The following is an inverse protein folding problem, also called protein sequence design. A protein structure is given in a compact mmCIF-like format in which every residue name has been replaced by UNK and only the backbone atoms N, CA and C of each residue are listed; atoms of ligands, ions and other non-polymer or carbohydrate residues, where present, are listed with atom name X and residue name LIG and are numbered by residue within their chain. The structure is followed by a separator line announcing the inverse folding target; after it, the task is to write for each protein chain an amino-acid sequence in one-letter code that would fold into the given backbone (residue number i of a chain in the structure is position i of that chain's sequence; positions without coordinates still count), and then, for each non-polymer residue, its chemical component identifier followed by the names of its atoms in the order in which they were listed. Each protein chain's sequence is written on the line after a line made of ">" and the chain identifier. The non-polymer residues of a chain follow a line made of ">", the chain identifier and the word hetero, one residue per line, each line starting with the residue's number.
data_IF_177167056874
#
_entry.id   IF_177167056874
#
_cell.length_a   1.000
_cell.length_b   1.000
_cell.length_c   1.000
_cell.angle_alpha   90.00
_cell.angle_beta   90.00
_cell.angle_gamma   90.00
#
_symmetry.space_group_name_H-M   'P 1'
#
loop_
_entity.id
_entity.type
_entity.pdbx_description
1 polymer ?
#
# COMPACT_ATOMS: atom_id res chain seq x y z
N UNK A 1 -0.17 4.73 86.00
CA UNK A 1 -1.46 5.26 85.81
C UNK A 1 -1.56 5.88 84.77
N UNK A 2 -2.49 5.28 83.98
CA UNK A 2 -3.89 6.00 82.92
C UNK A 2 -2.89 7.27 81.93
N UNK A 3 -3.46 7.14 80.52
CA UNK A 3 -4.10 6.63 79.55
C UNK A 3 -3.35 6.74 78.19
N UNK A 4 -3.36 5.93 76.97
CA UNK A 4 -4.23 5.84 76.37
C UNK A 4 -3.82 5.86 74.56
N UNK A 5 -4.83 4.61 74.33
CA UNK A 5 -5.09 3.95 73.72
C UNK A 5 -6.14 4.47 72.62
N UNK A 6 -6.07 4.66 71.85
CA UNK A 6 -7.00 5.02 70.80
C UNK A 6 -6.48 3.92 69.10
N UNK A 7 -7.96 3.13 69.19
CA UNK A 7 -7.85 2.32 68.35
C UNK A 7 -8.81 2.60 67.01
N UNK A 8 -8.58 2.81 66.16
CA UNK A 8 -9.45 2.88 65.03
C UNK A 8 -10.24 2.27 64.35
N UNK A 9 -11.66 2.01 64.89
CA UNK A 9 -12.70 0.83 64.54
C UNK A 9 -13.29 0.77 63.38
N UNK A 10 -12.96 -0.64 62.73
CA UNK A 10 -13.45 -0.97 61.25
C UNK A 10 -14.70 -0.19 61.09
N UNK A 11 -14.93 0.43 60.14
CA UNK A 11 -16.50 -0.12 59.64
C UNK A 11 -16.96 -0.83 58.33
N UNK A 12 -17.87 -1.58 58.50
CA UNK A 12 -18.58 -2.71 57.45
C UNK A 12 -18.53 -2.39 56.65
N UNK A 13 -18.37 -3.38 55.41
CA UNK A 13 -18.70 -4.05 54.08
C UNK A 13 -19.67 -3.89 53.62
N UNK A 14 -20.56 -3.20 52.65
CA UNK A 14 -21.37 -3.44 52.02
C UNK A 14 -21.87 -2.17 50.99
N UNK A 15 -21.35 -2.48 49.40
CA UNK A 15 -22.05 -1.81 48.47
C UNK A 15 -21.01 -1.79 47.60
N UNK A 16 -21.52 -2.42 45.93
CA UNK A 16 -20.31 -2.23 45.06
C UNK A 16 -20.05 -3.16 44.25
N UNK A 17 -19.97 -4.60 44.77
CA UNK A 17 -20.04 -5.70 43.54
C UNK A 17 -20.73 -6.29 42.80
N UNK A 18 -21.57 -5.28 41.95
CA UNK A 18 -23.08 -5.52 41.06
C UNK A 18 -22.99 -4.05 39.88
N UNK A 19 -21.83 -4.09 39.26
CA UNK A 19 -21.64 -3.66 38.08
C UNK A 19 -21.07 -4.60 37.19
N UNK A 20 -20.75 -5.93 37.12
CA UNK A 20 -20.36 -7.10 36.32
C UNK A 20 -20.99 -7.93 35.33
N UNK A 21 -22.52 -7.60 35.19
CA UNK A 21 -23.54 -8.40 35.35
C UNK A 21 -24.40 -7.67 34.23
N UNK A 22 -24.03 -6.47 33.77
CA UNK A 22 -24.96 -5.99 32.57
C UNK A 22 -24.02 -5.08 31.23
N UNK A 23 -23.53 -5.73 30.81
CA UNK A 23 -22.52 -5.47 29.73
C UNK A 23 -22.29 -6.89 29.19
N UNK A 24 -23.17 -7.85 28.91
CA UNK A 24 -22.89 -9.03 28.43
C UNK A 24 -24.71 -9.11 27.93
N UNK A 25 -25.16 -8.41 27.46
CA UNK A 25 -26.38 -9.05 27.22
C UNK A 25 -26.68 -7.82 26.34
N UNK A 26 -25.44 -6.93 25.88
CA UNK A 26 -25.45 -6.70 23.62
C UNK A 26 -24.56 -7.43 22.95
N UNK A 27 -24.82 -8.26 23.19
CA UNK A 27 -24.40 -9.53 22.06
C UNK A 27 -25.94 -9.87 21.59
N UNK A 28 -25.62 -9.89 20.02
CA UNK A 28 -26.58 -9.98 19.24
C UNK A 28 -28.25 -9.80 18.74
N UNK A 29 -27.94 -8.71 18.30
CA UNK A 29 -29.13 -7.69 17.78
C UNK A 29 -28.27 -6.85 16.45
N UNK A 30 -27.65 -7.36 15.75
CA UNK A 30 -26.93 -6.47 14.58
C UNK A 30 -26.83 -7.36 13.41
N UNK A 31 -27.19 -8.44 13.22
CA UNK A 31 -27.58 -9.43 11.98
C UNK A 31 -28.74 -9.52 11.89
N UNK A 32 -29.18 -9.17 10.65
CA UNK A 32 -30.57 -8.66 10.29
C UNK A 32 -31.25 -8.06 10.41
N UNK A 33 -30.80 -6.68 10.03
CA UNK A 33 -31.62 -6.03 9.40
C UNK A 33 -31.68 -5.87 7.84
N UNK A 34 -32.18 -6.03 6.97
CA UNK A 34 -32.61 -5.94 5.48
C UNK A 34 -32.59 -4.11 4.72
N UNK A 35 -31.22 -3.68 4.73
CA UNK A 35 -31.61 -2.58 4.51
C UNK A 35 -31.74 -2.42 3.06
N UNK A 36 -32.93 -1.52 2.79
CA UNK A 36 -34.11 -1.58 1.97
C UNK A 36 -32.67 -0.68 0.44
N UNK A 37 -32.10 -1.43 -0.25
CA UNK A 37 -31.66 -0.82 -1.33
C UNK A 37 -32.27 0.13 -2.18
N UNK A 38 -32.21 1.48 -3.04
CA UNK A 38 -32.57 2.35 -3.44
C UNK A 38 -32.83 1.57 -5.21
N UNK A 39 -33.77 0.80 -5.23
CA UNK A 39 -33.86 -0.24 -6.44
C UNK A 39 -33.13 0.57 -7.45
N UNK A 40 -32.19 0.31 -8.10
CA UNK A 40 -31.27 0.58 -9.30
C UNK A 40 -32.37 0.68 -10.44
N UNK A 41 -32.21 2.09 -11.30
CA UNK A 41 -32.83 2.61 -12.27
C UNK A 41 -32.30 1.32 -13.32
N UNK A 42 -34.09 0.76 -13.80
CA UNK A 42 -33.94 -0.17 -14.72
C UNK A 42 -32.94 0.37 -16.20
N UNK A 43 -32.32 -0.68 -16.86
CA UNK A 43 -31.90 -0.32 -18.35
C UNK A 43 -32.48 0.10 -19.13
N UNK A 44 -32.32 1.72 -19.40
CA UNK A 44 -33.71 2.09 -20.13
C UNK A 44 -33.72 1.46 -21.56
N UNK A 45 -34.36 0.62 -22.26
CA UNK A 45 -34.75 0.32 -23.15
C UNK A 45 -34.39 1.37 -24.40
N UNK A 46 -32.90 1.05 -24.85
CA UNK A 46 -32.48 1.82 -26.06
C UNK A 46 -33.68 1.86 -27.16
N UNK A 47 -34.41 3.03 -27.22
CA UNK A 47 -34.94 3.59 -28.29
C UNK A 47 -33.77 3.29 -29.87
N UNK A 48 -34.54 2.89 -30.79
CA UNK A 48 -33.30 3.25 -32.23
C UNK A 48 -33.77 4.52 -32.58
N UNK A 49 -32.49 5.29 -32.24
CA UNK A 49 -32.65 6.95 -32.65
C UNK A 49 -32.16 6.76 -34.11
N UNK A 50 -32.54 6.84 -34.97
CA UNK A 50 -32.53 7.74 -36.30
C UNK A 50 -31.32 8.32 -36.86
N UNK A 51 -30.55 7.42 -38.11
CA UNK A 51 -29.57 7.71 -38.70
C UNK A 51 -28.72 8.97 -38.97
N UNK A 52 -27.59 8.72 -38.48
CA UNK A 52 -26.19 9.76 -39.77
C UNK A 52 -25.52 8.51 -39.81
N UNK A 53 -25.42 7.61 -40.82
CA UNK A 53 -24.72 6.89 -41.24
C UNK A 53 -22.85 7.98 -41.59
N UNK A 54 -22.37 8.20 -41.02
CA UNK A 54 -21.03 8.33 -41.07
C UNK A 54 -20.05 6.81 -41.89
N UNK A 55 -19.70 6.79 -42.65
CA UNK A 55 -18.64 5.71 -43.14
C UNK A 55 -17.61 6.13 -42.93
N UNK A 56 -17.42 5.79 -42.24
CA UNK A 56 -15.52 5.58 -41.82
C UNK A 56 -15.16 4.61 -42.52
N UNK A 57 -14.46 4.38 -43.69
CA UNK A 57 -13.62 3.50 -43.83
C UNK A 57 -12.53 3.05 -42.95
N UNK A 58 -12.00 1.42 -42.66
CA UNK A 58 -11.09 1.15 -42.35
C UNK A 58 -9.96 1.55 -42.67
N UNK A 59 -8.84 2.24 -41.67
CA UNK A 59 -7.40 3.18 -42.41
C UNK A 59 -6.97 1.45 -42.13
N UNK A 60 -6.45 1.16 -42.60
CA UNK A 60 -5.78 -0.16 -41.42
C UNK A 60 -4.51 0.72 -41.40
N UNK A 61 -4.25 -0.04 -39.80
CA UNK A 61 -3.41 0.51 -39.04
C UNK A 61 -1.65 0.04 -39.60
N UNK A 62 -1.18 0.93 -39.78
CA UNK A 62 0.01 0.75 -40.53
C UNK A 62 0.98 0.76 -39.12
N UNK A 63 1.47 -0.18 -38.87
CA UNK A 63 2.37 -0.78 -38.35
C UNK A 63 3.42 0.05 -37.42
N UNK A 64 3.14 0.66 -36.41
CA UNK A 64 4.29 1.45 -36.13
C UNK A 64 5.81 1.37 -36.50
N UNK A 65 5.74 2.25 -37.67
CA UNK A 65 7.42 2.46 -37.45
C UNK A 65 8.21 3.17 -36.35
N UNK A 66 9.13 1.53 -36.22
CA UNK A 66 10.15 1.72 -35.06
C UNK A 66 11.50 3.48 -35.07
N UNK A 67 10.71 4.23 -34.22
CA UNK A 67 11.35 5.89 -33.80
C UNK A 67 12.69 4.86 -33.01
N UNK A 68 13.90 6.03 -32.80
CA UNK A 68 15.21 5.75 -32.10
C UNK A 68 14.74 4.64 -31.08
N UNK A 69 15.55 4.11 -30.80
CA UNK A 69 15.20 2.59 -30.38
C UNK A 69 14.42 2.54 -28.94
N UNK A 70 13.63 2.02 -28.85
CA UNK A 70 12.90 1.75 -27.47
C UNK A 70 14.00 1.10 -26.26
N UNK A 71 13.81 1.31 -25.42
CA UNK A 71 14.89 1.56 -24.26
C UNK A 71 14.55 -0.31 -24.33
N UNK A 72 15.83 -0.90 -24.15
CA UNK A 72 15.69 -2.48 -24.66
C UNK A 72 14.60 -2.69 -22.78
N UNK A 73 13.76 -3.57 -23.27
CA UNK A 73 12.95 -4.13 -21.94
C UNK A 73 13.36 -5.80 -21.69
N UNK A 74 14.42 -5.28 -20.64
CA UNK A 74 14.24 -6.59 -19.85
C UNK A 74 13.54 -7.41 -19.50
N UNK A 75 13.22 -8.61 -20.04
CA UNK A 75 12.39 -9.40 -19.86
C UNK A 75 12.87 -10.87 -18.92
N UNK A 76 12.37 -10.54 -17.69
CA UNK A 76 12.15 -11.97 -16.63
C UNK A 76 11.81 -13.20 -16.96
N UNK A 77 12.73 -14.14 -16.80
CA UNK A 77 12.28 -15.58 -16.93
C UNK A 77 11.74 -16.05 -15.95
N UNK A 78 10.74 -17.09 -15.81
CA UNK A 78 10.42 -17.49 -14.28
C UNK A 78 10.04 -18.87 -14.74
N UNK A 79 11.10 -19.66 -13.46
CA UNK A 79 11.12 -21.12 -13.87
C UNK A 79 10.20 -21.99 -13.30
N UNK A 80 9.97 -23.30 -13.95
CA UNK A 80 8.87 -23.98 -13.38
C UNK A 80 9.05 -24.12 -12.16
N UNK A 81 7.30 -23.54 -10.99
CA UNK A 81 7.92 -23.63 -9.79
C UNK A 81 7.73 -22.58 -8.84
N UNK A 82 8.54 -21.54 -9.46
CA UNK A 82 8.89 -20.30 -8.77
C UNK A 82 7.40 -19.53 -8.87
N UNK A 83 7.52 -19.05 -7.39
CA UNK A 83 5.73 -18.07 -6.97
C UNK A 83 6.52 -16.86 -7.46
N UNK A 84 5.19 -16.30 -8.24
CA UNK A 84 5.19 -14.89 -8.20
C UNK A 84 4.29 -14.02 -7.57
N UNK A 85 4.33 -13.03 -6.44
CA UNK A 85 3.01 -12.08 -5.85
C UNK A 85 3.02 -11.36 -6.55
N UNK A 86 2.08 -10.44 -6.69
CA UNK A 86 2.08 -8.83 -6.93
C UNK A 86 1.18 -8.39 -5.83
N UNK A 87 1.78 -7.17 -5.32
CA UNK A 87 1.14 -6.52 -4.05
C UNK A 87 0.78 -5.18 -4.78
N UNK A 88 -0.49 -5.04 -4.93
CA UNK A 88 -1.15 -3.55 -5.09
C UNK A 88 -0.77 -2.33 -4.22
N UNK A 89 -1.57 -1.25 -4.51
CA UNK A 89 -1.46 -0.02 -3.94
C UNK A 89 -1.59 -0.05 -2.13
N UNK A 90 -0.09 0.79 -1.52
CA UNK A 90 0.25 0.25 0.05
C UNK A 90 0.15 1.81 0.19
N UNK A 91 0.27 2.82 -0.34
CA UNK A 91 -0.33 4.03 -0.31
C UNK A 91 0.64 4.83 1.38
N UNK A 92 1.93 4.22 1.47
CA UNK A 92 2.14 4.87 3.07
C UNK A 92 1.97 3.94 3.99
N UNK A 93 1.36 2.91 3.90
CA UNK A 93 1.22 1.58 4.64
C UNK A 93 2.27 1.14 4.92
N UNK A 94 2.81 1.31 5.78
CA UNK A 94 4.23 0.29 6.18
C UNK A 94 3.68 -0.83 6.72
N UNK A 95 2.45 -1.16 7.46
CA UNK A 95 1.91 -2.18 8.14
C UNK A 95 1.20 -2.96 7.15
N UNK A 96 0.47 -2.03 6.37
CA UNK A 96 -0.10 -3.68 5.54
C UNK A 96 0.74 -3.75 4.32
N UNK A 97 2.09 -3.53 4.10
CA UNK A 97 3.06 -4.11 2.99
C UNK A 97 3.42 -5.34 4.08
N UNK A 98 3.76 -5.14 5.01
CA UNK A 98 4.61 -5.94 5.94
C UNK A 98 3.53 -7.35 6.14
N UNK A 99 2.64 -6.58 6.11
CA UNK A 99 1.25 -7.85 6.10
C UNK A 99 1.40 -8.75 5.08
N UNK A 100 1.31 -8.18 4.11
CA UNK A 100 1.14 -8.12 2.92
C UNK A 100 2.54 -9.37 2.13
N UNK A 101 3.83 -9.01 2.27
CA UNK A 101 4.83 -9.42 2.67
C UNK A 101 4.73 -10.99 3.37
N UNK A 102 4.83 -11.05 4.70
CA UNK A 102 4.24 -12.17 5.65
C UNK A 102 3.52 -12.68 5.06
N UNK A 103 1.87 -12.44 4.24
CA UNK A 103 1.18 -13.43 3.99
C UNK A 103 1.95 -14.41 2.40
N UNK A 104 2.36 -13.21 1.92
CA UNK A 104 3.11 -14.47 0.62
C UNK A 104 4.33 -15.10 1.25
N UNK A 105 4.86 -15.12 2.19
CA UNK A 105 6.08 -15.68 2.74
C UNK A 105 7.37 -15.13 2.23
N UNK A 106 7.57 -13.73 2.19
CA UNK A 106 8.42 -13.52 1.41
C UNK A 106 9.55 -12.51 2.83
N UNK A 107 8.83 -12.53 3.62
CA UNK A 107 9.86 -11.79 4.92
C UNK A 107 9.10 -12.77 5.81
N UNK A 108 10.24 -12.64 7.11
CA UNK A 108 10.24 -12.89 8.65
C UNK A 108 9.64 -11.96 9.06
N UNK A 109 9.49 -12.10 11.09
CA UNK A 109 8.94 -11.26 11.64
C UNK A 109 10.40 -9.83 12.05
N UNK A 110 11.08 -10.05 11.87
CA UNK A 110 12.47 -9.14 11.48
C UNK A 110 12.71 -8.74 10.51
N UNK A 111 11.92 -9.06 9.36
CA UNK A 111 11.77 -8.30 7.89
C UNK A 111 12.80 -8.78 6.92
N UNK A 112 13.39 -10.04 7.56
CA UNK A 112 14.27 -10.48 6.38
C UNK A 112 13.34 -11.49 5.32
N UNK A 113 14.08 -11.62 4.24
CA UNK A 113 14.24 -11.78 3.24
C UNK A 113 14.13 -13.18 3.53
N UNK A 114 13.14 -14.57 3.66
CA UNK A 114 12.53 -15.82 3.33
C UNK A 114 12.25 -16.28 2.09
N UNK A 115 11.80 -15.95 1.26
CA UNK A 115 10.92 -15.90 -0.04
C UNK A 115 12.03 -17.33 -1.12
N UNK A 116 13.05 -17.28 -0.27
CA UNK A 116 14.05 -17.92 -1.85
C UNK A 116 13.72 -17.51 -2.77
N UNK A 117 13.89 -18.52 -3.62
CA UNK A 117 14.05 -17.56 -5.05
C UNK A 117 12.45 -17.31 -5.72
N UNK A 118 11.27 -17.22 -5.08
CA UNK A 118 10.42 -16.43 -5.04
C UNK A 118 10.77 -14.84 -5.68
N UNK A 119 9.31 -14.16 -6.51
CA UNK A 119 9.28 -12.67 -6.77
C UNK A 119 8.10 -12.09 -6.13
N UNK A 120 8.56 -11.00 -5.77
CA UNK A 120 7.63 -10.20 -4.94
C UNK A 120 7.45 -8.97 -6.20
N UNK A 121 6.29 -8.46 -6.80
CA UNK A 121 6.33 -7.45 -7.85
C UNK A 121 5.03 -6.17 -6.90
N UNK A 122 5.63 -5.23 -6.37
CA UNK A 122 4.58 -3.73 -6.32
C UNK A 122 4.22 -3.31 -7.53
N UNK A 123 2.97 -3.81 -7.69
CA UNK A 123 2.22 -2.36 -8.80
C UNK A 123 2.41 -1.38 -9.08
N UNK A 124 2.83 -0.76 -8.23
CA UNK A 124 2.71 1.05 -8.21
C UNK A 124 1.98 1.33 -7.17
N UNK A 125 2.03 2.69 -6.60
CA UNK A 125 1.07 3.40 -5.43
C UNK A 125 1.80 3.04 -4.43
N UNK A 126 2.90 2.84 -4.04
CA UNK A 126 3.36 2.25 -2.76
C UNK A 126 3.62 3.93 -1.95
N UNK A 127 3.54 5.03 -2.36
CA UNK A 127 4.01 6.28 -1.79
C UNK A 127 2.37 7.32 -1.38
N UNK A 128 2.76 8.40 -0.86
CA UNK A 128 1.22 9.39 -0.75
C UNK A 128 0.84 8.49 0.30
N UNK A 129 -0.44 9.69 0.51
CA UNK A 129 -1.24 9.51 1.63
C UNK A 129 -1.23 8.92 3.11
N UNK A 130 -0.63 7.96 3.24
CA UNK A 130 0.59 7.45 4.98
C UNK A 130 1.70 7.83 4.71
N UNK A 131 2.06 8.01 5.96
CA UNK A 131 3.28 8.68 6.60
C UNK A 131 4.83 8.03 6.45
N UNK A 132 4.28 6.52 6.35
CA UNK A 132 5.53 5.71 6.83
C UNK A 132 6.77 5.30 5.32
N UNK A 133 5.93 6.37 4.28
CA UNK A 133 6.52 6.25 2.90
C UNK A 133 8.36 5.73 3.08
N UNK A 134 8.82 6.77 3.57
CA UNK A 134 10.25 6.33 3.80
C UNK A 134 10.75 5.09 4.15
N UNK A 135 10.14 4.37 5.40
CA UNK A 135 10.28 2.94 5.90
C UNK A 135 9.78 2.40 5.08
N UNK A 136 9.02 2.30 3.91
CA UNK A 136 8.76 1.47 3.01
C UNK A 136 9.79 0.93 1.93
N UNK A 137 10.55 2.28 1.01
CA UNK A 137 11.44 2.62 0.15
C UNK A 137 12.88 1.78 1.52
N UNK A 138 12.77 1.97 2.43
CA UNK A 138 14.16 1.53 3.09
C UNK A 138 13.96 -0.11 3.23
N UNK A 139 12.90 -0.64 3.52
CA UNK A 139 12.39 -2.10 3.43
C UNK A 139 12.32 -2.12 2.19
N UNK A 140 12.59 -1.99 0.85
CA UNK A 140 12.27 -2.65 -0.42
C UNK A 140 13.76 -2.22 -1.02
N UNK A 141 14.31 -1.79 -0.71
CA UNK A 141 15.96 -1.59 -0.85
C UNK A 141 16.62 -2.40 -0.23
N UNK A 142 16.18 -3.15 1.04
CA UNK A 142 16.68 -4.11 1.68
C UNK A 142 16.32 -5.26 1.30
N UNK A 143 15.02 -5.99 1.32
CA UNK A 143 14.77 -6.88 0.38
C UNK A 143 15.50 -7.01 -1.39
N UNK A 144 15.22 -6.01 -1.77
CA UNK A 144 15.86 -6.05 -3.32
C UNK A 144 17.24 -7.14 -3.18
N UNK A 145 18.32 -6.24 -2.25
CA UNK A 145 19.68 -6.25 -1.74
C UNK A 145 19.22 -7.92 -1.05
N UNK A 146 18.61 -8.38 -0.52
CA UNK A 146 18.48 -9.78 0.25
C UNK A 146 18.18 -10.49 -0.73
N UNK A 147 16.83 -11.08 -1.12
CA UNK A 147 16.34 -11.40 -2.34
C UNK A 147 17.07 -12.07 -3.95
N UNK A 148 17.77 -11.03 -3.97
CA UNK A 148 19.20 -11.00 -5.08
C UNK A 148 20.33 -12.44 -4.41
N UNK A 149 20.27 -12.54 -3.72
CA UNK A 149 21.32 -13.70 -2.74
C UNK A 149 21.04 -14.92 -2.83
N UNK A 150 19.81 -14.83 -2.90
CA UNK A 150 18.84 -16.33 -2.75
C UNK A 150 18.15 -16.76 -4.04
N UNK A 151 18.30 -15.73 -5.16
CA UNK A 151 17.90 -15.92 -6.52
C UNK A 151 16.46 -15.70 -6.44
N UNK A 152 15.88 -15.10 -5.85
CA UNK A 152 14.99 -14.38 -5.54
C UNK A 152 14.80 -12.93 -5.66
N UNK A 153 13.54 -11.96 -6.03
CA UNK A 153 13.59 -10.47 -6.43
C UNK A 153 12.49 -10.19 -5.81
N UNK A 154 12.94 -8.74 -5.76
CA UNK A 154 11.55 -7.56 -5.60
C UNK A 154 11.53 -6.36 -6.10
N UNK A 155 10.30 -6.42 -6.65
CA UNK A 155 10.26 -5.23 -8.16
C UNK A 155 9.06 -4.34 -7.95
N UNK A 156 9.49 -3.17 -7.51
CA UNK A 156 9.02 -2.55 -7.24
C UNK A 156 8.47 -1.32 -8.32
N UNK A 157 7.40 -1.42 -8.86
CA UNK A 157 7.27 -0.34 -10.10
C UNK A 157 6.65 0.93 -9.64
N UNK A 158 6.50 1.58 -10.82
CA UNK A 158 6.73 2.74 -11.02
C UNK A 158 4.79 2.82 -11.02
N UNK A 159 4.38 3.41 -10.44
CA UNK A 159 2.51 3.80 -10.17
C UNK A 159 2.13 5.58 -10.77
N UNK A 160 1.10 6.08 -10.65
CA UNK A 160 0.94 7.22 -10.54
C UNK A 160 1.47 8.18 -9.74
N UNK A 161 1.51 7.42 -8.63
CA UNK A 161 2.03 8.25 -7.60
C UNK A 161 3.04 8.67 -7.66
N UNK A 162 4.17 7.64 -7.97
CA UNK A 162 5.69 7.51 -7.96
C UNK A 162 5.79 8.77 -9.16
N UNK A 163 4.98 8.78 -10.14
CA UNK A 163 5.19 9.78 -11.49
C UNK A 163 4.50 11.03 -10.98
N UNK A 164 3.51 11.20 -10.22
CA UNK A 164 3.40 12.82 -9.38
C UNK A 164 3.66 13.61 -8.71
N UNK A 165 4.93 12.56 -8.21
CA UNK A 165 5.80 13.13 -7.15
C UNK A 165 6.99 13.26 -8.12
N UNK A 166 7.68 12.65 -9.03
CA UNK A 166 8.94 13.13 -10.35
C UNK A 166 8.40 14.30 -10.87
N UNK A 167 6.68 14.69 -11.03
CA UNK A 167 6.66 15.59 -11.73
C UNK A 167 6.37 16.97 -10.88
N UNK A 168 6.30 16.74 -9.61
CA UNK A 168 6.38 17.42 -8.53
C UNK A 168 4.64 17.61 -7.94
N UNK A 169 3.84 17.25 -8.23
CA UNK A 169 2.92 17.17 -7.72
C UNK A 169 2.59 16.61 -6.33
N UNK A 170 2.13 16.79 -5.33
CA UNK A 170 2.69 16.54 -3.85
C UNK A 170 0.92 16.61 -3.16
N UNK A 171 -0.09 16.88 -3.88
CA UNK A 171 -1.71 17.23 -3.13
C UNK A 171 -1.86 15.88 -2.47
N UNK A 172 -1.54 14.80 -3.34
CA UNK A 172 -1.94 13.29 -2.32
C UNK A 172 -0.73 13.27 -1.46
N UNK A 173 0.06 14.13 -1.14
CA UNK A 173 0.90 13.55 -0.24
C UNK A 173 0.61 14.21 1.45
N UNK A 174 0.94 13.26 2.00
CA UNK A 174 0.24 13.65 3.71
C UNK A 174 1.28 15.11 4.34
N UNK A 175 0.58 15.59 5.61
CA UNK A 175 1.31 16.36 5.92
C UNK A 175 2.52 15.71 6.88
N UNK A 176 2.42 14.72 7.22
CA UNK A 176 4.23 14.28 7.33
C UNK A 176 4.98 13.68 6.61
N UNK A 177 4.55 13.29 5.43
CA UNK A 177 4.97 12.51 4.46
C UNK A 177 5.44 13.57 3.88
N UNK A 178 5.18 14.78 3.43
CA UNK A 178 5.97 15.77 3.17
C UNK A 178 7.34 16.42 3.94
N UNK A 179 7.43 15.98 5.23
CA UNK A 179 8.21 15.89 6.60
C UNK A 179 9.54 15.08 6.31
N UNK A 180 8.70 13.43 5.61
CA UNK A 180 9.45 12.42 6.03
C UNK A 180 10.52 12.14 5.51
N UNK A 181 10.94 13.30 4.71
CA UNK A 181 12.28 12.99 3.44
C UNK A 181 12.60 14.29 4.02
N UNK A 182 12.75 15.18 4.21
CA UNK A 182 13.67 16.01 4.78
C UNK A 182 15.31 16.08 5.10
N UNK A 183 15.91 15.24 4.92
CA UNK A 183 17.39 14.40 4.98
C UNK A 183 18.01 16.02 4.75
N UNK A 184 18.96 16.32 5.49
CA UNK A 184 19.90 17.57 4.97
C UNK A 184 19.42 18.54 4.29
N UNK A 185 18.67 19.11 5.11
CA UNK A 185 18.11 20.15 4.29
C UNK A 185 17.69 20.25 2.80
N UNK A 186 16.72 19.09 2.37
CA UNK A 186 16.42 18.77 0.78
C UNK A 186 15.03 18.77 1.22
N UNK A 187 14.57 19.51 0.64
CA UNK A 187 13.04 19.53 -0.08
C UNK A 187 12.56 18.05 -0.34
N UNK A 188 11.21 17.90 -0.54
CA UNK A 188 10.80 16.42 -0.70
C UNK A 188 10.91 16.90 -2.49
N UNK A 189 10.61 18.12 -3.20
CA UNK A 189 10.99 18.68 -4.54
C UNK A 189 12.25 18.10 -4.83
N UNK A 190 13.12 18.83 -3.99
CA UNK A 190 14.63 18.51 -4.51
C UNK A 190 14.61 16.98 -4.74
N UNK A 191 14.28 15.92 -3.80
CA UNK A 191 14.62 14.75 -4.02
C UNK A 191 13.87 14.11 -5.21
N UNK A 192 12.85 14.27 -5.34
CA UNK A 192 12.31 13.74 -6.76
C UNK A 192 12.24 14.55 -8.28
N UNK A 193 13.24 15.91 -8.19
CA UNK A 193 13.66 16.42 -9.16
C UNK A 193 14.67 15.53 -10.34
N UNK A 194 14.64 15.81 -11.21
CA UNK A 194 15.62 14.84 -12.01
C UNK A 194 17.35 15.02 -11.50
N UNK A 195 17.77 13.72 -11.06
CA UNK A 195 19.08 13.89 -10.87
C UNK A 195 19.15 13.85 -8.93
N UNK A 196 17.56 13.94 -8.81
CA UNK A 196 17.83 13.77 -7.13
C UNK A 196 17.87 12.30 -6.46
N UNK A 197 17.86 11.52 -5.44
CA UNK A 197 18.11 10.69 -4.81
C UNK A 197 16.96 9.82 -4.92
N UNK A 198 15.33 10.39 -4.42
CA UNK A 198 14.24 9.60 -5.00
C UNK A 198 14.11 9.51 -6.30
N UNK A 199 14.39 10.44 -7.23
CA UNK A 199 14.23 9.98 -8.59
C UNK A 199 14.94 9.09 -8.89
N UNK A 200 16.46 8.95 -8.71
CA UNK A 200 17.09 7.63 -9.24
C UNK A 200 16.91 6.53 -8.65
N UNK A 201 16.22 6.34 -7.51
CA UNK A 201 16.01 5.23 -6.78
C UNK A 201 14.85 5.06 -7.89
N UNK A 202 13.99 5.93 -8.18
CA UNK A 202 12.67 5.10 -8.85
C UNK A 202 13.35 4.70 -10.28
N UNK A 203 14.16 5.26 -10.89
CA UNK A 203 14.74 4.88 -11.99
C UNK A 203 15.26 3.21 -12.05
N UNK A 204 16.06 3.46 -10.74
CA UNK A 204 17.11 2.13 -10.40
C UNK A 204 15.85 1.31 -9.95
N UNK A 205 14.80 1.38 -9.57
CA UNK A 205 13.83 0.60 -9.32
C UNK A 205 13.14 -0.23 -10.97
N UNK A 206 13.30 0.51 -11.64
CA UNK A 206 12.63 0.39 -13.03
C UNK A 206 13.53 -0.18 -14.11
N UNK A 207 14.94 -0.26 -13.64
CA UNK A 207 15.80 -1.01 -14.36
C UNK A 207 16.82 -1.84 -14.17
N UNK A 208 16.12 -2.12 -12.79
CA UNK A 208 16.83 -3.99 -11.96
C UNK A 208 15.89 -4.97 -12.91
N UNK A 209 15.10 -4.61 -13.46
CA UNK A 209 14.05 -5.52 -14.69
C UNK A 209 15.28 -6.18 -15.97
#
# INVERSE_FOLDING_TARGET
>A
MNLSAACPTKTPRLLRTTLLIALWAWLAVACSRPEDRPRGQEPGTLRPGSGHTQETTPVAAEKPTSGPGAPAVKRISVKPGQVVTAIGDIHGDLTALRGALKLASAIDEKDQWIGGDGIVVLTGDYLDRGDDEKAIWDLLLALQGQGETTGGAVFPLIGNHEMLNAQGDFDSVSMRGKLAFNEKGLTRRQLFAPGGRLALLLRLCSCSL
#
